data_IF_824902513797
#
_entry.id   IF_824902513797
#
_cell.length_a   1.000
_cell.length_b   1.000
_cell.length_c   1.000
_cell.angle_alpha   90.00
_cell.angle_beta   90.00
_cell.angle_gamma   90.00
#
_symmetry.space_group_name_H-M   'P 1'
#
loop_
_entity.id
_entity.type
_entity.pdbx_description
1 polymer ?
#
# COMPACT_ATOMS: atom_id res chain seq x y z
N UNK A 1 -13.61 4.66 -22.89
CA UNK A 1 -14.45 5.05 -22.01
C UNK A 1 -13.86 5.86 -20.68
N UNK A 2 -14.75 6.84 -20.30
CA UNK A 2 -14.35 7.22 -18.56
C UNK A 2 -14.35 6.15 -17.51
N UNK A 3 -13.68 6.50 -16.85
CA UNK A 3 -13.51 5.50 -15.55
C UNK A 3 -15.02 5.69 -14.76
N UNK A 4 -15.65 5.02 -14.15
CA UNK A 4 -16.52 5.27 -13.09
C UNK A 4 -16.29 5.10 -11.82
N UNK A 5 -16.19 6.35 -11.19
CA UNK A 5 -16.01 6.46 -10.08
C UNK A 5 -17.03 6.39 -9.34
N UNK A 6 -16.81 5.65 -8.14
CA UNK A 6 -17.73 5.45 -6.76
C UNK A 6 -17.46 6.33 -5.81
N UNK A 7 -18.55 7.39 -5.34
CA UNK A 7 -18.63 8.17 -3.96
C UNK A 7 -19.35 7.89 -2.71
N UNK A 8 -19.78 8.01 -1.94
CA UNK A 8 -20.27 7.92 -0.69
C UNK A 8 -21.68 7.82 -1.00
N UNK A 9 -22.45 8.57 -2.16
CA UNK A 9 -23.57 8.61 -2.50
C UNK A 9 -24.39 6.96 -3.16
N UNK A 10 -22.94 6.29 -3.86
CA UNK A 10 -23.03 5.31 -4.81
C UNK A 10 -22.96 4.06 -4.11
N UNK A 11 -22.80 3.99 -2.76
CA UNK A 11 -22.42 2.90 -1.78
C UNK A 11 -23.65 2.86 -0.68
N UNK A 12 -24.09 2.03 -0.50
CA UNK A 12 -25.03 1.44 0.33
C UNK A 12 -24.15 0.01 1.56
N UNK A 13 -23.55 1.08 2.41
CA UNK A 13 -23.10 0.35 3.63
C UNK A 13 -24.02 -0.58 4.59
N UNK A 14 -25.41 -0.68 4.05
CA UNK A 14 -26.01 -2.04 4.74
C UNK A 14 -25.87 -3.29 4.40
N UNK A 15 -25.19 -3.21 3.49
CA UNK A 15 -24.64 -4.61 2.66
C UNK A 15 -23.42 -5.45 4.06
N UNK A 16 -22.59 -4.46 4.50
CA UNK A 16 -21.95 -4.72 5.56
C UNK A 16 -23.04 -5.55 6.95
N UNK A 17 -24.04 -4.61 6.87
CA UNK A 17 -24.60 -4.95 8.42
C UNK A 17 -25.04 -6.77 8.65
N UNK A 18 -24.95 -6.63 10.27
CA UNK A 18 -24.70 -7.86 10.07
C UNK A 18 -24.09 -8.98 10.34
N UNK A 19 -23.07 -8.84 9.41
CA UNK A 19 -21.63 -9.26 9.24
C UNK A 19 -20.35 -9.23 10.11
N UNK A 20 -20.52 -10.31 10.35
CA UNK A 20 -18.60 -10.48 10.46
C UNK A 20 -17.38 -10.12 9.83
N UNK A 21 -16.91 -9.29 10.33
CA UNK A 21 -15.53 -8.92 9.57
C UNK A 21 -14.05 -9.32 10.47
N UNK A 22 -13.61 -9.81 9.52
CA UNK A 22 -12.44 -10.22 10.46
C UNK A 22 -11.32 -9.87 9.61
N UNK A 23 -10.27 -9.49 10.61
CA UNK A 23 -8.95 -8.81 9.87
C UNK A 23 -8.07 -9.89 10.40
N UNK A 24 -6.88 -10.61 9.27
CA UNK A 24 -6.23 -11.52 9.76
C UNK A 24 -4.90 -10.90 9.31
N UNK A 25 -4.15 -10.05 10.69
CA UNK A 25 -3.31 -9.26 10.61
C UNK A 25 -3.64 -8.22 11.48
N UNK A 26 -2.46 -7.36 11.87
CA UNK A 26 -2.46 -6.15 12.31
C UNK A 26 -1.41 -5.32 12.36
N UNK A 27 -0.82 -5.41 11.28
CA UNK A 27 0.17 -4.77 10.68
C UNK A 27 -0.59 -3.00 10.20
N UNK A 28 0.02 -2.43 9.43
CA UNK A 28 -0.20 -0.99 9.16
C UNK A 28 -1.97 -1.12 8.69
N UNK A 29 -2.00 -1.77 7.21
CA UNK A 29 -3.32 -1.58 6.62
C UNK A 29 -4.47 -2.60 7.37
N UNK A 30 -3.49 -3.42 7.96
CA UNK A 30 -4.93 -4.45 9.20
C UNK A 30 -5.54 -3.43 10.47
N UNK A 31 -4.43 -3.10 10.98
CA UNK A 31 -4.90 -1.67 11.57
C UNK A 31 -5.76 -0.86 11.70
N UNK A 32 -5.53 0.17 10.18
CA UNK A 32 -6.70 0.91 9.99
C UNK A 32 -7.88 0.46 9.23
N UNK A 33 -7.90 -0.93 8.79
CA UNK A 33 -9.09 -1.29 8.24
C UNK A 33 -9.76 -1.53 9.74
N UNK A 34 -9.51 -2.89 10.47
CA UNK A 34 -10.00 -3.14 11.47
C UNK A 34 -10.58 -1.72 12.85
N UNK A 35 -9.90 -0.53 12.84
CA UNK A 35 -10.22 0.48 13.40
C UNK A 35 -11.60 1.28 12.84
N UNK A 36 -11.18 1.49 11.04
CA UNK A 36 -12.24 1.97 10.48
C UNK A 36 -13.47 1.64 10.31
N UNK A 37 -13.70 0.26 9.49
CA UNK A 37 -14.81 -0.61 10.46
C UNK A 37 -15.41 -0.68 11.62
N UNK A 38 -15.00 -0.58 12.75
CA UNK A 38 -15.32 -0.70 14.04
C UNK A 38 -16.14 0.98 14.45
N UNK A 39 -15.22 1.98 13.57
CA UNK A 39 -16.07 3.28 13.93
C UNK A 39 -17.03 3.56 12.68
N UNK A 40 -16.82 2.73 12.23
CA UNK A 40 -18.12 2.65 11.07
C UNK A 40 -19.17 1.89 11.64
N UNK A 41 -19.70 1.20 12.32
CA UNK A 41 -19.93 0.59 13.38
C UNK A 41 -20.28 -1.50 12.83
N UNK A 42 -19.51 -1.46 11.69
CA UNK A 42 -19.05 -2.74 11.87
C UNK A 42 -19.11 -3.62 12.91
N UNK A 43 -19.19 -5.04 12.48
CA UNK A 43 -19.07 -6.10 13.99
C UNK A 43 -17.60 -6.91 12.96
N UNK A 44 -16.34 -6.46 14.19
CA UNK A 44 -14.83 -6.62 13.97
C UNK A 44 -14.90 -7.60 14.83
N UNK A 45 -14.02 -8.72 14.55
CA UNK A 45 -12.67 -9.37 14.89
C UNK A 45 -11.62 -9.58 14.17
N UNK A 46 -10.14 -9.66 15.19
CA UNK A 46 -8.49 -9.97 14.41
C UNK A 46 -8.65 -11.02 14.91
N UNK A 47 -8.02 -11.62 13.68
CA UNK A 47 -7.15 -12.80 13.61
C UNK A 47 -5.71 -12.73 13.89
N UNK A 48 -5.15 -13.45 14.58
CA UNK A 48 -3.66 -12.94 15.16
C UNK A 48 -2.95 -14.61 15.86
N UNK A 49 -1.99 -15.77 15.29
CA UNK A 49 -1.52 -16.14 15.88
C UNK A 49 -1.12 -16.21 17.31
N UNK A 50 -0.74 -17.50 18.17
CA UNK A 50 -0.92 -17.59 19.48
C UNK A 50 0.80 -16.65 19.63
N UNK A 51 0.62 -15.82 20.68
CA UNK A 51 2.52 -15.12 21.04
C UNK A 51 2.33 -13.64 19.78
N UNK A 52 1.43 -13.23 18.42
CA UNK A 52 1.60 -12.23 18.05
C UNK A 52 1.19 -11.03 19.29
N UNK A 53 2.65 -10.10 19.37
CA UNK A 53 2.86 -8.73 19.88
C UNK A 53 1.72 -7.79 19.51
N UNK A 54 1.24 -7.73 17.96
CA UNK A 54 -0.01 -7.09 18.29
C UNK A 54 -1.54 -7.61 18.93
N UNK A 55 -1.50 -8.57 19.29
CA UNK A 55 -2.73 -8.73 20.24
C UNK A 55 -3.09 -7.81 21.41
N UNK A 56 -1.96 -7.66 22.06
CA UNK A 56 -1.71 -6.33 23.44
C UNK A 56 -2.45 -5.22 22.84
N UNK A 57 -2.16 -4.90 21.45
CA UNK A 57 -2.60 -3.29 20.74
C UNK A 57 -3.84 -3.47 19.84
N UNK A 58 -4.25 -4.29 19.60
CA UNK A 58 -5.77 -5.22 19.17
C UNK A 58 -6.88 -4.59 20.29
N UNK A 59 -5.96 -5.55 21.27
CA UNK A 59 -7.13 -5.80 22.77
C UNK A 59 -7.66 -3.82 23.02
N UNK A 60 -6.48 -2.80 23.57
CA UNK A 60 -6.15 -2.31 23.60
C UNK A 60 -7.08 -1.17 23.05
N UNK A 61 -7.00 -1.46 21.44
CA UNK A 61 -8.08 -0.66 20.87
C UNK A 61 -9.62 -1.57 20.66
N UNK A 62 -9.96 -2.14 21.78
CA UNK A 62 -11.35 -3.06 22.01
C UNK A 62 -11.48 -3.50 21.18
N UNK A 63 -10.61 -4.52 20.38
CA UNK A 63 -11.32 -5.33 19.49
C UNK A 63 -11.23 -6.74 20.21
N UNK A 64 -11.97 -7.48 19.64
CA UNK A 64 -12.06 -9.37 20.03
C UNK A 64 -11.19 -9.86 19.32
N UNK A 65 -10.05 -10.00 20.22
CA UNK A 65 -8.72 -10.93 19.16
C UNK A 65 -8.93 -12.87 19.34
N UNK A 66 -8.97 -13.32 18.25
CA UNK A 66 -8.74 -14.83 18.27
C UNK A 66 -7.75 -15.60 17.86
N UNK A 67 -7.73 -16.42 17.59
CA UNK A 67 -6.24 -16.97 16.91
C UNK A 67 -7.25 -16.94 15.25
N UNK A 68 -6.31 -16.96 14.60
CA UNK A 68 -6.75 -17.02 13.23
C UNK A 68 -7.87 -17.82 12.10
N UNK A 69 -7.79 -19.48 12.50
CA UNK A 69 -8.73 -20.39 12.40
C UNK A 69 -9.87 -19.97 13.46
N UNK A 70 -10.25 -19.48 14.37
CA UNK A 70 -10.88 -19.51 14.53
C UNK A 70 -12.07 -18.11 14.34
N UNK A 71 -10.81 -16.98 14.43
CA UNK A 71 -11.64 -15.85 13.64
C UNK A 71 -12.52 -16.03 12.14
N UNK A 72 -11.58 -16.90 11.38
CA UNK A 72 -12.40 -16.80 10.09
C UNK A 72 -13.35 -17.61 10.26
N UNK A 73 -14.01 -19.29 11.11
CA UNK A 73 -15.42 -19.91 10.86
C UNK A 73 -15.85 -18.65 12.18
N UNK A 74 -15.62 -17.69 12.58
CA UNK A 74 -16.70 -17.00 13.14
C UNK A 74 -17.16 -15.63 12.35
N UNK A 75 -16.83 -15.48 10.94
CA UNK A 75 -16.77 -14.06 9.80
C UNK A 75 -17.29 -14.57 8.96
N UNK A 76 -18.01 -14.07 8.16
CA UNK A 76 -18.67 -13.91 6.88
C UNK A 76 -17.71 -13.00 6.01
N UNK A 77 -16.90 -12.30 6.49
CA UNK A 77 -15.78 -11.34 5.54
C UNK A 77 -14.17 -11.63 6.06
N UNK A 78 -13.66 -12.48 4.94
CA UNK A 78 -12.07 -11.88 6.06
C UNK A 78 -11.10 -11.61 4.93
N UNK A 79 -10.32 -10.56 5.74
CA UNK A 79 -9.35 -9.57 5.30
C UNK A 79 -8.07 -10.26 5.52
N UNK A 80 -7.61 -10.32 4.58
CA UNK A 80 -5.84 -10.50 4.41
C UNK A 80 -4.88 -9.75 4.64
N UNK A 81 -4.26 -9.15 5.74
CA UNK A 81 -3.53 -8.26 6.34
C UNK A 81 -2.37 -8.29 6.41
N UNK A 82 -1.95 -9.70 5.68
CA UNK A 82 -0.56 -10.41 5.62
C UNK A 82 0.94 -10.10 4.77
N UNK A 83 2.09 -9.67 5.42
CA UNK A 83 2.99 -9.85 4.44
C UNK A 83 2.58 -10.21 3.45
N UNK A 84 2.98 -10.37 1.85
CA UNK A 84 2.89 -11.43 0.72
C UNK A 84 3.18 -12.40 0.75
N UNK A 85 4.48 -12.61 1.39
CA UNK A 85 5.66 -13.71 1.49
C UNK A 85 5.46 -14.46 2.61
N UNK A 86 4.13 -14.62 3.69
CA UNK A 86 3.67 -15.00 5.39
C UNK A 86 2.49 -15.47 4.75
N UNK A 87 1.56 -14.85 3.46
CA UNK A 87 0.10 -14.74 3.25
C UNK A 87 -0.19 -16.17 2.49
N UNK A 88 0.62 -16.79 1.84
CA UNK A 88 0.68 -18.15 1.48
C UNK A 88 0.31 -19.57 2.02
N UNK A 89 1.69 -19.76 3.32
CA UNK A 89 1.48 -20.67 4.34
C UNK A 89 0.74 -20.12 5.33
N UNK A 90 -0.30 -19.29 5.54
CA UNK A 90 -1.06 -18.83 6.95
C UNK A 90 -2.57 -19.02 6.06
N UNK A 91 -2.33 -18.74 5.01
CA UNK A 91 -3.93 -19.29 4.06
C UNK A 91 -4.26 -20.99 4.03
N UNK A 92 -3.00 -21.64 3.99
CA UNK A 92 -3.04 -22.90 3.58
C UNK A 92 -3.22 -23.57 5.34
N UNK A 93 -2.57 -23.22 5.91
CA UNK A 93 -2.60 -24.17 7.24
C UNK A 93 -3.47 -23.51 8.31
N UNK A 94 -4.38 -22.32 7.93
CA UNK A 94 -5.16 -21.90 8.91
C UNK A 94 -5.99 -21.12 8.39
N UNK A 95 -6.41 -20.81 7.67
CA UNK A 95 -7.10 -20.01 6.51
C UNK A 95 -8.39 -20.96 5.88
N UNK A 96 -7.61 -21.32 4.77
CA UNK A 96 -8.61 -22.59 3.66
C UNK A 96 -8.95 -23.75 4.28
N UNK A 97 -8.71 -24.42 5.30
CA UNK A 97 -9.37 -25.04 6.20
C UNK A 97 -10.31 -24.63 6.95
N UNK A 98 -10.56 -23.99 6.95
CA UNK A 98 -11.39 -23.04 8.36
C UNK A 98 -12.66 -22.57 7.24
N UNK A 99 -12.29 -21.85 5.89
CA UNK A 99 -13.60 -21.51 5.39
C UNK A 99 -14.69 -21.99 4.83
N UNK A 100 -15.99 -21.79 4.98
CA UNK A 100 -17.06 -22.19 4.85
C UNK A 100 -17.77 -21.52 3.53
N UNK A 101 -18.25 -22.03 2.66
CA UNK A 101 -19.27 -21.94 1.43
C UNK A 101 -19.37 -20.70 1.88
N UNK A 102 -19.74 -19.63 0.67
CA UNK A 102 -20.75 -18.07 0.68
C UNK A 102 -19.30 -17.35 1.41
N UNK A 103 -18.27 -17.55 1.69
CA UNK A 103 -17.36 -16.33 2.46
C UNK A 103 -16.76 -15.86 1.13
N UNK A 104 -16.58 -14.25 1.71
CA UNK A 104 -16.13 -13.59 1.18
C UNK A 104 -14.35 -13.22 1.70
N UNK A 105 -13.38 -13.84 0.86
CA UNK A 105 -12.26 -13.40 1.06
C UNK A 105 -11.61 -12.38 0.50
N UNK A 106 -10.65 -11.11 1.49
CA UNK A 106 -10.72 -10.04 0.57
C UNK A 106 -8.88 -9.60 1.04
N UNK A 107 -8.60 -8.93 -0.17
CA UNK A 107 -7.09 -8.84 -0.36
C UNK A 107 -6.77 -7.33 -0.23
N UNK A 108 -6.02 -6.69 -0.07
CA UNK A 108 -5.62 -5.20 0.15
C UNK A 108 -4.72 -4.71 -0.98
N UNK A 109 -4.66 -6.16 -2.13
CA UNK A 109 -3.20 -5.94 -2.83
C UNK A 109 -3.01 -7.26 -4.00
N UNK A 110 -3.22 -7.36 -5.57
CA UNK A 110 -3.69 -8.34 -6.31
C UNK A 110 -2.52 -9.32 -5.76
N UNK A 111 -1.73 -9.08 -5.55
CA UNK A 111 -0.09 -10.02 -5.66
C UNK A 111 -0.46 -11.38 -5.71
N UNK A 112 -1.03 -11.66 -4.67
CA UNK A 112 -1.15 -13.38 -4.28
C UNK A 112 -2.05 -13.68 -4.95
N UNK A 113 -2.84 -13.30 -5.52
CA UNK A 113 -3.71 -14.08 -6.52
C UNK A 113 -3.58 -13.90 -7.88
N UNK A 114 -2.73 -13.04 -8.33
CA UNK A 114 -2.23 -12.87 -9.79
C UNK A 114 -0.86 -13.53 -9.57
N UNK A 115 -0.17 -13.69 -9.05
CA UNK A 115 0.66 -14.63 -9.01
C UNK A 115 0.56 -15.99 -8.97
N UNK A 116 -0.59 -16.35 -8.24
CA UNK A 116 -1.28 -17.41 -7.52
C UNK A 116 -0.10 -17.98 -6.59
N UNK A 117 0.12 -17.34 -6.15
CA UNK A 117 0.72 -17.84 -4.57
C UNK A 117 -0.09 -18.10 -3.07
N UNK A 118 -1.32 -17.45 -3.72
CA UNK A 118 -2.66 -18.37 -3.33
C UNK A 118 -3.91 -18.76 -4.68
N UNK A 119 -4.58 -19.93 -4.33
CA UNK A 119 -5.59 -20.38 -4.87
C UNK A 119 -6.49 -20.67 -4.10
N UNK A 120 -7.50 -19.40 -4.00
CA UNK A 120 -8.83 -19.17 -3.33
C UNK A 120 -9.97 -20.90 -3.83
N UNK A 121 -10.60 -20.98 -2.27
CA UNK A 121 -11.60 -21.87 -3.03
C UNK A 121 -12.65 -21.55 -3.97
N UNK A 122 -13.04 -22.68 -4.83
CA UNK A 122 -14.17 -22.15 -5.83
C UNK A 122 -15.56 -21.82 -5.03
N UNK A 123 -15.83 -22.11 -4.14
CA UNK A 123 -17.50 -21.91 -3.40
C UNK A 123 -17.22 -20.26 -2.49
N UNK A 124 -15.90 -19.87 -2.87
CA UNK A 124 -16.25 -18.53 -1.74
C UNK A 124 -16.48 -16.99 -3.24
N UNK A 125 -16.68 -16.03 -2.52
CA UNK A 125 -16.08 -14.83 -3.15
C UNK A 125 -14.87 -14.62 -2.78
N UNK A 126 -14.53 -13.91 -4.26
CA UNK A 126 -12.81 -13.07 -3.76
C UNK A 126 -12.67 -11.84 -4.55
N UNK A 127 -12.68 -10.59 -3.33
CA UNK A 127 -12.44 -9.17 -3.73
C UNK A 127 -11.36 -8.85 -3.28
N UNK A 128 -11.12 -7.34 -3.79
CA UNK A 128 -9.79 -6.80 -3.13
C UNK A 128 -10.53 -5.42 -3.28
N UNK A 129 -10.20 -4.76 -2.14
CA UNK A 129 -9.89 -3.23 -2.22
C UNK A 129 -8.59 -2.58 -1.35
N UNK A 130 -8.16 -2.04 -2.18
CA UNK A 130 -7.03 -1.46 -1.96
C UNK A 130 -6.45 0.14 -2.15
N UNK A 131 -6.67 0.29 -0.84
CA UNK A 131 -6.52 1.74 -0.54
C UNK A 131 -5.51 2.55 -0.66
N UNK A 132 -5.11 3.76 -1.75
CA UNK A 132 -4.22 4.11 -2.35
C UNK A 132 -3.50 5.15 -1.26
N UNK A 133 -3.16 4.17 0.03
CA UNK A 133 -2.36 5.55 0.79
C UNK A 133 -1.36 4.21 1.53
N UNK A 134 -0.87 4.63 2.75
CA UNK A 134 -0.36 3.96 3.69
C UNK A 134 -1.10 3.46 4.48
N UNK A 135 -1.09 2.59 5.43
CA UNK A 135 -2.37 2.08 6.69
C UNK A 135 -2.50 3.52 7.60
N UNK A 136 -1.29 3.96 7.92
CA UNK A 136 -1.75 5.45 9.01
C UNK A 136 -2.50 6.48 8.21
N UNK A 137 -2.06 6.68 6.75
CA UNK A 137 -2.66 7.91 5.99
C UNK A 137 -4.38 7.20 6.12
N UNK A 138 -4.11 6.29 5.94
CA UNK A 138 -5.97 5.22 5.54
C UNK A 138 -6.92 5.33 6.99
N UNK A 139 -5.82 5.71 8.06
CA UNK A 139 -6.57 5.58 9.66
C UNK A 139 -6.66 7.68 9.72
N UNK A 140 -5.60 7.86 9.57
CA UNK A 140 -5.75 9.10 9.68
C UNK A 140 -6.32 10.18 9.05
N UNK A 141 -7.12 9.84 7.37
CA UNK A 141 -7.53 11.01 6.70
C UNK A 141 -9.15 10.36 7.19
N UNK A 142 -9.45 9.27 7.68
CA UNK A 142 -10.92 8.40 7.91
C UNK A 142 -11.36 9.35 8.95
N UNK A 143 -10.13 9.36 10.20
CA UNK A 143 -10.58 10.19 11.60
C UNK A 143 -10.68 11.49 11.13
N UNK A 144 -10.19 12.37 10.50
CA UNK A 144 -10.49 13.04 10.11
C UNK A 144 -11.98 13.70 8.84
N UNK A 145 -12.66 12.81 8.62
CA UNK A 145 -13.42 12.82 7.87
C UNK A 145 -13.88 12.91 6.64
N UNK A 146 -12.21 12.75 6.16
CA UNK A 146 -11.58 12.42 4.77
C UNK A 146 -11.68 10.79 4.63
N UNK A 147 -11.13 11.17 3.33
CA UNK A 147 -10.44 9.21 3.16
C UNK A 147 -9.28 9.19 1.88
N UNK A 148 -8.70 8.24 2.05
CA UNK A 148 -7.99 8.23 0.70
C UNK A 148 -8.32 7.49 -0.69
N UNK A 149 -8.10 7.53 -1.66
CA UNK A 149 -8.72 6.94 -2.95
C UNK A 149 -8.64 5.52 -2.68
N UNK A 150 -9.51 4.24 -3.40
CA UNK A 150 -9.22 3.34 -3.24
C UNK A 150 -9.67 2.40 -4.78
N UNK A 151 -8.82 1.53 -4.52
CA UNK A 151 -9.17 0.76 -6.01
C UNK A 151 -10.37 -1.00 -5.24
N UNK A 152 -11.19 -0.80 -6.55
CA UNK A 152 -12.03 -2.35 -6.62
C UNK A 152 -11.53 -3.38 -7.25
N UNK A 153 -11.71 -4.73 -7.34
CA UNK A 153 -11.59 -5.75 -8.14
C UNK A 153 -11.98 -6.87 -7.56
N UNK A 154 -13.19 -7.64 -8.49
CA UNK A 154 -13.76 -9.29 -8.39
C UNK A 154 -13.12 -10.06 -8.97
N UNK A 155 -12.30 -11.19 -8.17
CA UNK A 155 -11.85 -11.92 -8.87
C UNK A 155 -12.79 -13.33 -8.85
N UNK A 156 -13.53 -13.43 -8.32
CA UNK A 156 -14.79 -14.72 -8.47
C UNK A 156 -15.77 -13.91 -7.64
N UNK A 157 -17.06 -14.34 -7.70
CA UNK A 157 -18.13 -13.49 -7.50
C UNK A 157 -19.54 -14.97 -7.39
N UNK A 158 -19.01 -15.81 -6.90
CA UNK A 158 -19.90 -17.05 -6.33
C UNK A 158 -21.45 -16.59 -5.70
N UNK A 159 -21.37 -15.83 -5.18
CA UNK A 159 -22.93 -15.41 -4.45
C UNK A 159 -23.62 -14.04 -5.47
N UNK A 160 -23.30 -13.58 -6.10
CA UNK A 160 -23.71 -12.64 -7.11
C UNK A 160 -23.27 -11.19 -6.31
N UNK A 161 -22.91 -11.38 -5.09
CA UNK A 161 -22.83 -9.80 -4.29
C UNK A 161 -21.30 -9.41 -4.21
N UNK A 162 -20.21 -10.01 -4.72
CA UNK A 162 -19.02 -9.38 -4.26
C UNK A 162 -18.59 -8.20 -4.84
N UNK A 163 -18.77 -7.95 -5.60
CA UNK A 163 -18.93 -6.23 -6.03
C UNK A 163 -19.34 -5.16 -4.85
N UNK A 164 -20.59 -5.62 -4.66
CA UNK A 164 -21.27 -5.21 -3.47
C UNK A 164 -20.65 -4.71 -2.18
N UNK A 165 -20.25 -5.96 -1.87
CA UNK A 165 -19.33 -6.48 -0.56
C UNK A 165 -17.79 -5.45 -1.06
N UNK A 166 -17.27 -5.53 -1.46
CA UNK A 166 -16.14 -4.45 -1.78
C UNK A 166 -16.59 -2.93 -1.71
N UNK A 167 -17.53 -2.81 -2.37
CA UNK A 167 -17.68 -1.17 -2.51
C UNK A 167 -18.24 -0.93 -1.10
N UNK A 168 -18.90 -1.48 -0.18
CA UNK A 168 -19.48 -1.25 1.06
C UNK A 168 -18.26 -1.33 2.35
N UNK A 169 -17.39 -2.28 1.74
CA UNK A 169 -16.03 -2.12 2.79
C UNK A 169 -14.96 -0.92 2.36
N UNK A 170 -15.14 -0.53 1.05
CA UNK A 170 -14.45 0.71 0.75
C UNK A 170 -15.21 1.79 1.47
N UNK A 171 -16.46 1.61 1.48
CA UNK A 171 -17.07 3.05 1.94
C UNK A 171 -16.74 2.94 3.86
N UNK A 172 -16.85 1.68 4.21
CA UNK A 172 -16.44 1.16 5.39
C UNK A 172 -15.06 2.20 6.12
N UNK A 173 -14.24 1.81 5.28
CA UNK A 173 -12.90 2.32 5.52
C UNK A 173 -12.83 3.40 5.06
N UNK A 174 -13.63 4.21 4.32
CA UNK A 174 -13.43 5.60 4.04
C UNK A 174 -12.81 6.21 2.90
N UNK A 175 -12.67 5.08 1.85
CA UNK A 175 -11.97 5.32 0.47
C UNK A 175 -13.41 5.86 -0.22
N UNK A 176 -14.83 6.29 -0.10
CA UNK A 176 -15.54 6.65 -1.16
C UNK A 176 -15.84 8.21 -0.77
N UNK A 177 -15.15 8.38 0.30
CA UNK A 177 -14.93 10.24 0.78
C UNK A 177 -13.99 10.43 -0.83
N UNK A 178 -13.21 9.78 -0.68
CA UNK A 178 -11.95 10.28 -1.64
C UNK A 178 -12.53 9.79 -3.15
N UNK A 179 -12.91 8.55 -3.53
CA UNK A 179 -13.54 8.27 -4.68
C UNK A 179 -13.14 6.40 -4.68
N UNK A 180 -14.09 5.69 -5.56
CA UNK A 180 -13.15 4.29 -5.87
C UNK A 180 -13.48 4.21 -6.95
N UNK A 181 -12.32 3.47 -8.15
CA UNK A 181 -12.27 2.79 -8.96
C UNK A 181 -12.25 1.23 -9.18
N UNK A 182 -13.05 0.92 -10.09
CA UNK A 182 -13.03 -0.92 -10.07
C UNK A 182 -12.39 -0.70 -11.15
N UNK A 183 -11.15 -1.97 -11.13
CA UNK A 183 -9.90 -2.33 -11.85
C UNK A 183 -10.05 -4.00 -11.92
N UNK A 184 -8.84 -4.34 -12.37
CA UNK A 184 -8.80 -5.89 -11.82
C UNK A 184 -7.52 -6.43 -11.62
N UNK A 185 -7.17 -7.85 -10.85
CA UNK A 185 -6.30 -8.02 -9.23
C UNK A 185 -5.29 -7.72 -10.38
N UNK A 186 -5.36 -8.03 -12.07
CA UNK A 186 -3.77 -7.93 -12.52
C UNK A 186 -3.34 -6.47 -12.72
N UNK A 187 -4.38 -5.65 -13.12
CA UNK A 187 -3.60 -4.18 -13.24
C UNK A 187 -3.41 -3.24 -12.40
N UNK A 188 -4.58 -3.36 -10.97
CA UNK A 188 -4.13 -3.20 -9.87
C UNK A 188 -2.81 -3.94 -9.21
N UNK A 189 -1.99 -5.15 -10.00
CA UNK A 189 -0.92 -5.66 -8.79
C UNK A 189 0.32 -5.47 -10.40
N UNK A 190 0.32 -4.56 -11.50
CA UNK A 190 0.82 -4.41 -12.38
C UNK A 190 1.58 -3.18 -11.66
N UNK A 191 0.78 -2.04 -12.11
CA UNK A 191 0.42 -0.54 -11.67
C UNK A 191 0.65 -0.72 -10.69
N UNK A 192 0.50 -0.71 -8.99
CA UNK A 192 1.12 -1.01 -7.82
C UNK A 192 2.47 -1.11 -7.69
N UNK A 193 2.50 -2.04 -8.25
CA UNK A 193 4.39 -2.81 -8.52
C UNK A 193 5.40 -1.61 -8.60
N UNK A 194 4.84 -1.72 -10.09
CA UNK A 194 5.37 -0.71 -10.86
C UNK A 194 5.60 0.93 -10.58
N UNK A 195 4.28 1.39 -9.89
CA UNK A 195 4.51 2.42 -9.09
C UNK A 195 5.38 2.74 -8.49
N UNK A 196 5.78 1.63 -7.51
CA UNK A 196 6.60 1.40 -6.05
C UNK A 196 7.65 1.84 -6.45
N UNK A 197 8.36 0.81 -7.64
CA UNK A 197 9.73 0.22 -8.05
C UNK A 197 10.41 1.60 -9.05
N UNK A 198 9.40 1.98 -9.42
CA UNK A 198 9.94 2.77 -10.29
C UNK A 198 9.74 4.28 -10.49
N UNK A 199 8.84 4.70 -9.41
CA UNK A 199 8.90 5.97 -8.82
C UNK A 199 8.88 6.13 -7.36
N UNK A 200 7.71 5.84 -6.97
CA UNK A 200 6.84 6.10 -5.72
C UNK A 200 8.55 5.56 -4.66
N UNK A 201 8.78 4.78 -4.05
CA UNK A 201 10.22 4.28 -3.66
C UNK A 201 11.29 4.20 -3.91
N UNK A 202 11.66 3.29 -5.59
CA UNK A 202 12.68 2.82 -5.81
C UNK A 202 13.40 4.24 -6.58
N UNK A 203 12.63 4.67 -7.58
CA UNK A 203 13.35 6.15 -8.31
C UNK A 203 13.27 6.76 -7.24
N UNK A 204 12.05 7.53 -6.79
CA UNK A 204 12.95 8.39 -5.71
C UNK A 204 13.19 8.38 -5.06
N UNK A 205 14.28 7.44 -4.21
CA UNK A 205 14.72 7.13 -3.08
C UNK A 205 16.38 7.20 -3.97
N UNK A 206 16.51 6.76 -5.37
CA UNK A 206 17.81 6.34 -6.11
C UNK A 206 17.78 7.83 -6.80
N UNK A 207 17.02 8.70 -7.09
CA UNK A 207 17.36 10.05 -7.44
C UNK A 207 17.92 10.92 -6.29
N UNK A 208 17.48 11.30 -5.46
CA UNK A 208 17.82 11.55 -3.93
C UNK A 208 19.37 11.14 -3.51
N UNK A 209 19.38 10.03 -3.91
CA UNK A 209 20.75 9.70 -3.49
C UNK A 209 22.63 10.47 -4.48
N UNK A 210 21.86 9.86 -5.56
CA UNK A 210 22.38 10.28 -6.43
C UNK A 210 22.63 11.74 -6.17
N UNK A 211 21.61 12.59 -5.89
CA UNK A 211 21.59 14.33 -6.40
C UNK A 211 22.07 14.40 -4.83
N UNK A 212 22.02 13.95 -3.87
CA UNK A 212 23.06 13.62 -2.38
C UNK A 212 24.39 13.97 -2.68
N UNK A 213 24.88 12.63 -3.43
CA UNK A 213 26.14 12.14 -3.79
C UNK A 213 27.02 13.10 -4.89
N UNK A 214 26.36 13.64 -5.74
CA UNK A 214 27.12 14.45 -6.65
C UNK A 214 27.15 15.78 -5.79
N UNK A 215 26.55 16.29 -5.07
CA UNK A 215 26.85 17.59 -4.35
C UNK A 215 27.89 17.89 -3.40
N UNK A 216 28.07 16.14 -3.10
CA UNK A 216 28.91 15.70 -1.32
C UNK A 216 30.11 15.61 -2.47
N UNK A 217 30.16 15.00 -3.69
CA UNK A 217 31.62 14.77 -4.08
C UNK A 217 32.13 15.96 -4.84
N UNK A 218 31.22 17.26 -5.26
CA UNK A 218 31.52 18.21 -5.43
C UNK A 218 31.94 19.46 -4.53
N UNK A 219 32.27 19.30 -3.10
CA UNK A 219 33.01 19.50 -1.93
C UNK A 219 31.39 20.50 -1.14
N UNK A 220 30.71 19.97 -1.31
CA UNK A 220 29.25 20.96 -0.64
C UNK A 220 29.17 20.27 0.70
N UNK A 221 29.04 21.03 1.67
CA UNK A 221 28.60 20.34 3.24
C UNK A 221 27.36 19.22 2.73
N UNK A 222 27.29 17.98 3.68
CA UNK A 222 26.64 17.12 3.52
C UNK A 222 25.25 17.83 3.72
N UNK A 223 25.11 17.99 4.85
CA UNK A 223 23.94 19.13 5.37
C UNK A 223 23.46 19.81 4.27
N UNK A 224 23.92 20.53 3.72
CA UNK A 224 22.94 21.48 2.59
C UNK A 224 23.03 20.76 1.70
N UNK A 225 23.20 19.51 1.15
CA UNK A 225 23.16 18.87 0.44
C UNK A 225 21.71 17.32 0.60
N UNK A 226 21.16 17.76 1.66
CA UNK A 226 20.40 16.88 2.72
C UNK A 226 19.11 18.04 2.53
N UNK A 227 19.24 19.19 2.60
CA UNK A 227 18.66 19.78 2.88
C UNK A 227 17.80 19.99 1.46
N UNK A 228 18.67 20.29 0.54
CA UNK A 228 18.43 20.44 -0.89
C UNK A 228 17.86 19.15 -2.36
N UNK A 229 18.19 17.54 -1.63
CA UNK A 229 18.25 16.97 -2.18
C UNK A 229 16.86 16.45 -1.58
N UNK A 230 16.73 16.39 -0.09
CA UNK A 230 15.66 15.90 0.20
C UNK A 230 14.50 16.10 0.97
N UNK A 231 14.81 17.06 2.12
CA UNK A 231 14.18 17.58 2.84
C UNK A 231 13.33 18.65 2.23
N UNK A 232 13.68 19.61 1.28
CA UNK A 232 13.12 19.98 0.24
C UNK A 232 12.22 19.30 -0.55
N UNK A 233 12.13 18.56 -0.88
CA UNK A 233 11.80 17.53 -2.03
C UNK A 233 9.97 17.44 -1.45
N UNK A 234 10.13 17.26 -0.32
CA UNK A 234 8.15 17.13 0.70
C UNK A 234 7.69 18.22 0.15
N UNK A 235 8.08 19.39 0.23
CA UNK A 235 6.99 20.46 -0.34
C UNK A 235 6.88 20.46 -1.43
N UNK A 236 7.79 20.55 -1.96
CA UNK A 236 7.98 20.33 -3.85
C UNK A 236 6.54 19.22 -4.41
N UNK A 237 6.57 17.96 -3.53
CA UNK A 237 5.11 16.92 -3.55
C UNK A 237 4.36 16.88 -2.91
N UNK A 238 4.13 17.91 -1.52
CA UNK A 238 2.79 18.78 -1.70
C UNK A 238 2.08 19.54 -2.76
N UNK A 239 2.78 20.29 -3.25
CA UNK A 239 2.60 21.46 -4.34
C UNK A 239 1.80 20.54 -5.39
N UNK A 240 2.45 19.68 -5.90
CA UNK A 240 2.24 18.50 -7.37
C UNK A 240 0.92 17.95 -6.47
N UNK A 241 0.46 17.89 -5.40
CA UNK A 241 -0.02 16.78 -4.77
C UNK A 241 -1.59 17.88 -4.92
N UNK A 242 -1.28 18.66 -4.20
CA UNK A 242 -2.48 19.59 -3.86
C UNK A 242 -3.06 20.42 -5.45
N UNK A 243 -2.16 20.68 -6.34
CA UNK A 243 -2.63 21.86 -7.62
C UNK A 243 -2.17 21.10 -8.85
N UNK A 244 -1.28 19.99 -8.93
CA UNK A 244 -0.65 19.20 -10.19
C UNK A 244 0.63 19.64 -10.10
N UNK A 245 1.16 19.50 -11.14
CA UNK A 245 2.39 19.98 -11.97
C UNK A 245 2.68 21.25 -12.15
N UNK A 246 1.38 21.67 -12.69
CA UNK A 246 1.44 23.09 -13.70
C UNK A 246 1.28 23.63 -12.37
N UNK A 247 0.32 23.42 -10.83
CA UNK A 247 0.09 24.37 -10.08
C UNK A 247 1.02 24.75 -9.38
N UNK A 248 2.22 23.67 -9.23
CA UNK A 248 3.40 23.69 -8.59
C UNK A 248 4.33 24.29 -9.04
N UNK A 249 4.61 24.31 -10.74
CA UNK A 249 4.81 25.92 -11.32
C UNK A 249 5.10 27.29 -11.30
N UNK A 250 3.17 27.38 -11.29
CA UNK A 250 2.90 28.65 -10.54
C UNK A 250 3.27 29.14 -9.55
N UNK A 251 3.90 28.28 -8.58
CA UNK A 251 4.16 28.60 -7.13
C UNK A 251 5.87 28.78 -6.93
N UNK A 252 6.65 28.04 -7.58
CA UNK A 252 7.93 28.16 -7.90
C UNK A 252 8.90 29.43 -8.93
N UNK A 253 9.76 29.66 -8.15
CA UNK A 253 10.84 30.68 -9.18
C UNK A 253 10.70 29.79 -10.72
N UNK A 254 11.64 31.66 -11.65
CA UNK A 254 11.53 30.94 -12.38
C UNK A 254 12.88 30.61 -13.14
N UNK A 255 13.74 30.57 -12.46
CA UNK A 255 14.99 29.78 -12.34
C UNK A 255 14.76 28.08 -12.37
N UNK A 256 13.39 27.95 -11.18
CA UNK A 256 13.77 26.44 -10.99
C UNK A 256 12.69 25.96 -11.92
N UNK A 257 11.48 26.79 -12.66
CA UNK A 257 11.11 26.56 -13.81
C UNK A 257 11.84 26.29 -15.04
N UNK A 258 12.74 26.74 -15.37
CA UNK A 258 13.38 26.59 -16.27
C UNK A 258 14.34 25.37 -16.18
N UNK A 259 14.91 25.36 -15.05
CA UNK A 259 15.71 24.04 -14.62
C UNK A 259 14.79 22.84 -14.67
N UNK A 260 13.58 23.07 -14.20
CA UNK A 260 12.51 21.91 -14.70
C UNK A 260 12.37 21.19 -16.00
N UNK A 261 11.85 22.09 -16.94
CA UNK A 261 11.62 21.82 -18.39
C UNK A 261 12.80 22.10 -19.55
N UNK A 262 14.22 22.05 -18.88
CA UNK A 262 15.51 22.10 -19.72
C UNK A 262 16.33 21.10 -19.07
N UNK A 263 16.25 20.45 -17.88
CA UNK A 263 17.66 19.39 -16.87
C UNK A 263 16.41 18.84 -17.04
N UNK A 264 15.14 18.73 -16.68
CA UNK A 264 14.52 17.17 -15.94
C UNK A 264 14.43 16.26 -16.84
N UNK A 265 14.22 17.07 -18.46
CA UNK A 265 14.56 15.72 -19.63
C UNK A 265 15.70 15.32 -20.05
N UNK A 266 16.78 15.57 -19.27
CA UNK A 266 18.27 14.58 -19.42
C UNK A 266 18.67 14.03 -18.53
N UNK A 267 18.09 14.37 -17.18
CA UNK A 267 17.89 13.22 -15.98
C UNK A 267 17.02 12.07 -16.01
N UNK A 268 16.03 11.94 -16.78
CA UNK A 268 14.97 11.14 -17.11
C UNK A 268 14.88 10.85 -18.70
N UNK A 269 15.79 10.85 -19.13
CA UNK A 269 15.85 10.20 -20.25
C UNK A 269 14.96 9.12 -21.23
N UNK A 270 15.67 8.76 -22.35
CA UNK A 270 15.10 7.42 -23.27
C UNK A 270 15.78 6.58 -22.41
N UNK A 271 17.01 6.34 -21.77
CA UNK A 271 17.32 5.17 -21.40
C UNK A 271 16.90 5.20 -20.15
N UNK A 272 16.79 6.08 -19.14
CA UNK A 272 15.68 5.68 -18.01
C UNK A 272 14.72 4.96 -18.65
N UNK A 273 13.75 5.45 -19.10
CA UNK A 273 12.42 5.34 -19.82
C UNK A 273 12.39 3.91 -20.14
N UNK A 274 13.54 3.23 -21.28
CA UNK A 274 14.11 2.00 -21.33
C UNK A 274 13.72 1.10 -20.35
N UNK A 275 14.50 1.52 -18.99
CA UNK A 275 14.56 0.41 -18.13
C UNK A 275 12.96 0.85 -17.85
N UNK A 276 12.70 1.38 -17.02
CA UNK A 276 11.40 1.12 -16.86
C UNK A 276 10.21 0.73 -17.62
N UNK A 277 10.25 0.19 -18.85
CA UNK A 277 9.80 -0.19 -19.44
C UNK A 277 10.48 -1.96 -19.31
N UNK A 278 11.79 -2.29 -19.08
CA UNK A 278 12.08 -3.32 -18.69
C UNK A 278 11.55 -3.66 -16.99
N UNK A 279 11.61 -3.31 -16.49
CA UNK A 279 10.72 -3.24 -14.51
C UNK A 279 9.47 -3.64 -15.35
N UNK A 280 8.50 -3.05 -16.04
CA UNK A 280 7.31 -3.57 -16.18
C UNK A 280 6.93 -4.89 -16.75
N UNK A 281 7.89 -5.13 -18.10
CA UNK A 281 8.09 -6.65 -18.27
C UNK A 281 8.34 -7.94 -17.61
N UNK A 282 9.52 -7.11 -16.56
CA UNK A 282 9.90 -7.83 -15.62
C UNK A 282 8.61 -8.19 -14.09
N UNK A 283 7.91 -7.43 -13.72
CA UNK A 283 6.53 -7.52 -13.47
C UNK A 283 5.58 -8.22 -14.02
N UNK A 284 4.94 -8.01 -15.67
CA UNK A 284 3.96 -8.35 -16.00
C UNK A 284 4.63 -10.62 -16.18
N UNK A 285 5.44 -10.59 -16.38
CA UNK A 285 6.18 -11.95 -16.83
C UNK A 285 6.05 -12.67 -15.27
N UNK A 286 5.95 -12.05 -14.36
CA UNK A 286 6.12 -12.58 -12.85
C UNK A 286 7.50 -13.10 -12.86
N UNK A 287 8.42 -12.10 -13.52
CA UNK A 287 10.19 -12.37 -12.94
C UNK A 287 10.24 -11.52 -11.80
N UNK A 288 10.52 -10.60 -11.45
CA UNK A 288 9.90 -9.98 -10.47
C UNK A 288 9.31 -10.68 -9.20
N UNK A 289 7.96 -11.13 -8.99
CA UNK A 289 7.57 -11.82 -7.97
C UNK A 289 8.56 -13.50 -7.88
N UNK A 290 8.55 -14.21 -8.86
CA UNK A 290 9.79 -14.81 -8.51
C UNK A 290 10.96 -14.84 -7.65
N UNK A 291 11.56 -13.69 -7.99
CA UNK A 291 13.01 -13.54 -7.49
C UNK A 291 12.41 -13.05 -6.12
N UNK A 292 11.71 -11.75 -5.62
CA UNK A 292 11.21 -11.53 -4.29
C UNK A 292 11.16 -13.41 -3.70
N UNK A 293 10.14 -13.82 -4.06
CA UNK A 293 9.53 -14.94 -3.17
C UNK A 293 10.67 -16.02 -2.99
N UNK A 294 11.82 -16.47 -4.08
CA UNK A 294 12.88 -17.29 -3.50
C UNK A 294 13.72 -16.43 -2.55
N UNK A 295 13.82 -15.48 -2.51
CA UNK A 295 14.82 -14.82 -2.01
C UNK A 295 14.76 -14.32 -0.31
N UNK A 296 12.70 -14.11 -0.44
CA UNK A 296 12.15 -13.86 0.84
C UNK A 296 12.52 -15.64 1.79
N UNK A 297 12.35 -16.73 0.74
CA UNK A 297 12.22 -17.47 0.86
C UNK A 297 13.97 -18.51 1.38
N UNK A 298 14.70 -18.31 0.90
CA UNK A 298 16.22 -18.33 1.46
C UNK A 298 16.44 -17.72 2.17
N UNK A 299 15.85 -17.17 3.17
CA UNK A 299 16.60 -16.51 4.11
C UNK A 299 17.06 -15.14 4.35
N UNK A 300 16.77 -14.49 2.92
CA UNK A 300 17.03 -12.67 3.00
C UNK A 300 18.51 -12.58 2.87
N UNK A 301 19.56 -13.26 2.30
CA UNK A 301 20.81 -12.67 2.36
C UNK A 301 21.02 -11.62 1.78
N UNK A 302 20.42 -11.45 0.33
CA UNK A 302 20.65 -9.99 -0.34
C UNK A 302 20.05 -9.33 0.08
N UNK A 303 18.83 -8.92 0.56
CA UNK A 303 17.73 -8.21 0.71
C UNK A 303 17.98 -7.85 2.31
N UNK A 304 18.95 -8.62 3.08
CA UNK A 304 19.15 -7.62 4.07
C UNK A 304 20.80 -7.21 4.01
N UNK A 305 21.52 -7.65 3.08
CA UNK A 305 22.78 -7.05 2.39
C UNK A 305 22.40 -5.61 2.40
N UNK A 306 21.67 -5.54 0.97
CA UNK A 306 20.88 -4.66 0.36
C UNK A 306 20.66 -3.25 1.22
N UNK A 307 19.67 -3.71 2.24
CA UNK A 307 19.15 -2.80 3.04
C UNK A 307 19.90 -2.31 3.91
N UNK A 308 21.39 -3.00 4.60
CA UNK A 308 21.93 -2.65 5.05
C UNK A 308 22.90 -1.64 4.77
N UNK A 309 23.36 -2.09 3.34
CA UNK A 309 23.64 -1.02 2.67
C UNK A 309 23.23 0.96 2.33
N UNK A 310 22.15 0.52 1.76
CA UNK A 310 21.40 1.69 1.89
C UNK A 310 20.49 2.27 3.44
N UNK A 311 20.72 1.54 4.45
CA UNK A 311 20.50 2.06 5.69
C UNK A 311 21.84 2.86 6.13
N UNK A 312 22.77 2.57 6.21
CA UNK A 312 24.58 2.73 6.11
C UNK A 312 24.79 4.01 5.29
N UNK A 313 23.96 4.96 4.28
CA UNK A 313 24.61 5.72 3.45
C UNK A 313 24.48 6.80 4.26
N UNK A 314 25.36 7.74 3.71
CA UNK A 314 25.61 9.20 4.55
C UNK A 314 24.64 10.23 4.77
N UNK A 315 23.76 10.08 3.65
CA UNK A 315 22.32 10.74 3.51
C UNK A 315 21.38 10.29 5.38
N UNK A 316 21.35 9.09 5.27
CA UNK A 316 20.59 8.55 6.75
C UNK A 316 21.12 8.99 7.99
N UNK A 317 22.34 8.90 8.09
CA UNK A 317 23.64 9.76 9.29
C UNK A 317 23.17 10.82 9.32
N UNK A 318 23.83 12.17 8.20
CA UNK A 318 23.20 13.57 8.12
C UNK A 318 21.64 13.96 8.66
N UNK A 319 20.34 13.47 8.27
CA UNK A 319 19.57 13.03 8.26
C UNK A 319 18.80 12.75 9.68
N UNK A 320 19.50 12.24 10.31
CA UNK A 320 18.99 12.08 11.44
C UNK A 320 19.67 13.21 12.70
N UNK A 321 20.67 13.76 12.38
CA UNK A 321 21.07 14.57 13.00
C UNK A 321 20.35 15.74 12.65
N UNK A 322 19.58 16.19 11.70
CA UNK A 322 19.21 17.21 10.97
C UNK A 322 17.60 17.15 12.02
N UNK A 323 16.82 15.83 11.52
CA UNK A 323 15.81 15.74 12.29
C UNK A 323 15.86 15.95 13.62
N UNK A 324 16.85 15.77 14.40
CA UNK A 324 16.96 15.96 15.76
C UNK A 324 16.34 17.05 16.10
N UNK A 325 17.10 18.30 15.30
CA UNK A 325 17.32 19.44 15.75
C UNK A 325 15.95 20.38 15.45
N UNK A 326 14.57 19.50 14.44
CA UNK A 326 13.36 19.65 14.36
C UNK A 326 12.09 19.71 15.12
N UNK A 327 12.23 20.49 16.09
CA UNK A 327 11.33 20.62 17.10
C UNK A 327 9.32 20.24 17.01
N UNK A 328 9.03 20.67 15.76
CA UNK A 328 7.66 20.90 15.14
C UNK A 328 7.51 19.07 14.03
N UNK A 329 7.72 17.94 14.62
CA UNK A 329 7.05 17.18 14.29
C UNK A 329 5.65 16.53 14.87
#
# INVERSE_FOLDING_TARGET
MAVRIYRDKDVDLAWLKGKTCAVIGFGAQGHAHALNLRDSGMKVVVGLYRGSKSRVRAKRNRLKVFETADAVRRSDIIFLALPDTKMPAVYEKEIALNLRAGQTLLFAHGFAIYYRTIVPRKDIDVVMVAPKGLGPMVRNEFVNGRGVPGLIAVYRNRSGRAKRTALAWSKAIGCTRAGVIETTFRDETETDLFGEQAVLCGGTSALVRAGFDTLVKAGYSAELAYFECLHELKFIVDLIHESGMRGMRDLISDTAKWGELTVGPRIIDTRVQKEMRAVLRDIRSGRFAREFVREMKAGQKRYRRLRKAADGHRIEKVGRGLRALMTWK
#
